data_IF_318270110275
#
_entry.id   IF_318270110275
#
_cell.length_a   1.000
_cell.length_b   1.000
_cell.length_c   1.000
_cell.angle_alpha   90.00
_cell.angle_beta   90.00
_cell.angle_gamma   90.00
#
_symmetry.space_group_name_H-M   'P 1'
#
loop_
_entity.id
_entity.type
_entity.pdbx_description
1 polymer ?
#
# COMPACT_ATOMS: atom_id res chain seq x y z
N UNK A 1 16.29 20.71 -13.01
CA UNK A 1 16.71 19.55 -12.17
C UNK A 1 17.96 19.16 -11.71
N UNK A 2 18.28 19.12 -10.10
CA UNK A 2 17.50 19.41 -9.11
C UNK A 2 16.41 20.86 -8.90
N UNK A 3 15.68 21.29 -7.69
CA UNK A 3 15.56 22.43 -7.62
C UNK A 3 16.26 22.51 -6.01
N UNK A 4 15.87 21.75 -5.74
CA UNK A 4 16.21 21.85 -3.80
C UNK A 4 18.02 20.57 -3.91
N UNK A 5 18.50 20.74 -2.45
CA UNK A 5 19.68 20.07 -2.49
C UNK A 5 19.42 18.62 -1.61
N UNK A 6 20.06 17.74 -2.43
CA UNK A 6 19.63 16.37 -1.46
C UNK A 6 19.92 15.65 -0.50
N UNK A 7 21.35 16.87 -0.24
CA UNK A 7 22.09 16.38 0.67
C UNK A 7 21.45 17.54 2.20
N UNK A 8 21.21 18.23 1.64
CA UNK A 8 20.18 19.05 2.91
C UNK A 8 19.43 18.42 4.22
N UNK A 9 18.96 17.31 3.45
CA UNK A 9 17.74 16.40 4.24
C UNK A 9 18.57 15.77 5.63
N UNK A 10 19.49 15.43 5.71
CA UNK A 10 19.93 14.50 6.74
C UNK A 10 19.64 13.01 6.67
N UNK A 11 20.43 12.30 7.42
CA UNK A 11 20.57 10.91 6.88
C UNK A 11 19.47 9.87 7.08
N UNK A 12 18.44 9.87 6.96
CA UNK A 12 17.13 8.50 7.70
C UNK A 12 16.29 8.28 6.30
N UNK A 13 17.16 7.52 5.23
CA UNK A 13 16.06 7.55 4.35
C UNK A 13 16.95 6.19 3.45
N UNK A 14 16.41 5.25 3.87
CA UNK A 14 16.50 4.13 2.87
C UNK A 14 16.34 3.65 1.75
N UNK A 15 16.49 3.43 0.51
CA UNK A 15 15.84 3.24 -0.61
C UNK A 15 15.85 1.26 -0.66
N UNK A 16 14.44 0.70 -0.94
CA UNK A 16 14.89 -0.70 -1.60
C UNK A 16 14.61 -0.92 -2.80
N UNK A 17 15.51 -1.03 -3.86
CA UNK A 17 15.05 -1.68 -4.71
C UNK A 17 14.48 -2.92 -4.77
N UNK A 18 13.07 -3.09 -5.58
CA UNK A 18 12.40 -4.29 -5.81
C UNK A 18 11.01 -3.59 -5.89
N UNK A 19 10.41 -5.25 -5.75
CA UNK A 19 8.65 -5.32 -5.85
C UNK A 19 8.61 -5.00 -4.37
N UNK A 20 7.44 -4.39 -3.92
CA UNK A 20 6.51 -3.53 -2.82
C UNK A 20 6.62 -4.67 -1.76
N UNK A 21 5.54 -5.68 -2.47
CA UNK A 21 4.89 -6.68 -1.98
C UNK A 21 6.22 -7.62 -1.39
N UNK A 22 7.46 -8.13 -1.97
CA UNK A 22 8.28 -9.16 -1.60
C UNK A 22 9.23 -8.42 -0.26
N UNK A 23 9.36 -7.04 -0.64
CA UNK A 23 10.54 -6.25 0.35
C UNK A 23 9.71 -6.18 1.71
N UNK A 24 8.08 -5.97 1.22
CA UNK A 24 7.31 -5.22 2.88
C UNK A 24 7.42 -6.56 3.54
N UNK A 25 6.90 -7.68 3.00
CA UNK A 25 6.74 -8.99 3.80
C UNK A 25 8.14 -8.94 4.71
N UNK A 26 9.36 -9.04 4.15
CA UNK A 26 10.88 -9.38 4.76
C UNK A 26 11.05 -8.26 5.65
N UNK A 27 11.02 -7.00 5.50
CA UNK A 27 11.63 -6.16 6.10
C UNK A 27 11.07 -4.73 6.91
N UNK A 28 9.67 -4.87 6.71
CA UNK A 28 8.89 -3.39 7.22
C UNK A 28 7.92 -3.80 8.69
N UNK A 29 7.81 -3.73 9.62
CA UNK A 29 6.86 -2.69 10.48
C UNK A 29 6.75 -1.11 10.79
N UNK A 30 5.95 -0.92 9.86
CA UNK A 30 5.90 0.45 9.77
C UNK A 30 4.77 1.21 11.10
N UNK A 31 5.51 1.94 11.86
CA UNK A 31 4.18 2.87 12.33
C UNK A 31 2.79 4.03 10.92
N UNK A 32 3.43 3.94 10.05
CA UNK A 32 2.68 4.53 8.98
C UNK A 32 3.27 4.21 7.70
N UNK A 33 2.31 4.24 6.57
CA UNK A 33 2.62 4.08 5.16
C UNK A 33 2.27 4.90 4.39
N UNK A 34 2.47 6.25 3.40
CA UNK A 34 2.16 6.86 2.49
C UNK A 34 2.32 6.06 1.01
N UNK A 35 0.64 5.75 0.29
CA UNK A 35 0.64 5.86 -1.38
C UNK A 35 0.44 6.92 -1.92
N UNK A 36 1.13 7.11 -2.99
CA UNK A 36 0.91 8.79 -3.81
C UNK A 36 0.68 8.07 -4.75
N UNK A 37 -0.12 8.20 -5.98
CA UNK A 37 -0.30 7.67 -7.41
C UNK A 37 0.20 6.31 -7.24
N UNK A 38 -0.27 5.13 -6.65
CA UNK A 38 0.46 3.68 -6.53
C UNK A 38 -0.81 2.60 -6.35
N UNK A 39 -1.41 2.43 -5.65
CA UNK A 39 -2.82 1.34 -5.11
C UNK A 39 -2.92 0.73 -6.53
N UNK A 40 -3.23 1.22 -7.46
CA UNK A 40 -3.92 1.17 -8.62
C UNK A 40 -2.73 0.62 -9.79
N UNK A 41 -1.69 0.18 -9.48
CA UNK A 41 -0.57 -0.09 -10.33
C UNK A 41 -0.06 -1.78 -10.06
N UNK A 42 -1.18 -2.27 -8.71
CA UNK A 42 -1.07 -3.94 -8.85
C UNK A 42 -2.21 -4.25 -9.81
N UNK A 43 -1.61 -5.77 -9.79
CA UNK A 43 -2.69 -6.69 -10.75
C UNK A 43 -4.04 -6.45 -9.86
N UNK A 44 -3.71 -6.68 -8.62
CA UNK A 44 -5.20 -6.84 -7.67
C UNK A 44 -4.53 -6.00 -6.13
N UNK A 45 -5.20 -5.02 -6.53
CA UNK A 45 -5.79 -3.93 -5.34
C UNK A 45 -5.91 -4.62 -4.05
N UNK A 46 -6.02 -5.83 -3.64
CA UNK A 46 -6.57 -6.23 -2.57
C UNK A 46 -5.58 -7.12 -2.20
N UNK A 47 -4.18 -7.15 -2.83
CA UNK A 47 -2.67 -7.86 -2.27
C UNK A 47 -2.64 -6.46 -1.52
N UNK A 48 -2.13 -5.53 -2.24
CA UNK A 48 -1.57 -4.25 -1.19
C UNK A 48 -2.68 -4.52 -0.19
N UNK A 49 -3.86 -4.05 -0.39
CA UNK A 49 -4.30 -4.07 1.41
C UNK A 49 -4.24 -5.04 2.39
N UNK A 50 -3.81 -6.43 1.71
CA UNK A 50 -3.24 -7.43 2.56
C UNK A 50 -1.61 -7.37 3.13
N UNK A 51 -1.06 -6.62 2.06
CA UNK A 51 0.37 -6.17 2.34
C UNK A 51 0.36 -5.09 3.64
N UNK A 52 -0.10 -3.89 3.15
CA UNK A 52 -0.73 -2.81 4.25
C UNK A 52 -1.09 -3.74 5.95
N UNK A 53 -1.77 -4.38 6.00
CA UNK A 53 -1.97 -5.34 7.31
C UNK A 53 -0.63 -6.02 7.81
N UNK A 54 0.16 -6.76 6.95
CA UNK A 54 1.67 -7.15 7.35
C UNK A 54 2.46 -6.16 7.66
N UNK A 55 2.32 -5.27 7.09
CA UNK A 55 3.73 -4.65 7.35
C UNK A 55 3.01 -3.14 8.28
N UNK A 56 1.57 -2.63 8.81
CA UNK A 56 1.31 -1.74 9.36
C UNK A 56 1.21 -2.33 11.08
N UNK A 57 2.34 -1.68 12.17
CA UNK A 57 1.58 -2.14 13.38
C UNK A 57 0.49 -1.73 13.58
N UNK A 58 -0.01 -2.66 14.84
CA UNK A 58 -1.72 -2.07 15.09
C UNK A 58 -1.67 -0.71 15.98
N UNK A 59 -2.93 0.28 15.18
CA UNK A 59 -2.76 1.35 15.47
C UNK A 59 -1.94 2.27 14.22
N UNK A 60 -1.40 1.77 13.64
CA UNK A 60 -0.68 2.42 12.17
C UNK A 60 -1.20 2.76 11.54
N UNK A 61 -0.95 3.66 10.34
CA UNK A 61 -1.06 4.96 9.99
C UNK A 61 -1.49 4.51 8.11
N UNK A 62 -2.18 4.28 7.55
CA UNK A 62 -2.67 4.32 6.30
C UNK A 62 -2.98 5.44 5.50
N UNK A 63 -2.28 6.52 4.79
CA UNK A 63 -2.52 7.40 3.71
C UNK A 63 -2.03 7.35 2.51
N UNK A 64 -3.18 7.58 1.34
CA UNK A 64 -3.28 7.33 0.76
C UNK A 64 -3.68 8.66 -0.21
N UNK A 65 -3.47 8.97 -1.61
CA UNK A 65 -3.61 10.16 -2.24
C UNK A 65 -3.40 9.56 -3.81
N UNK A 66 -4.43 9.32 -4.42
CA UNK A 66 -4.24 8.84 -5.93
C UNK A 66 -5.28 8.44 -6.92
N UNK A 67 -5.35 8.43 -7.60
CA UNK A 67 -6.59 8.16 -8.94
C UNK A 67 -6.70 6.18 -8.65
N UNK A 68 -7.75 6.05 -8.91
CA UNK A 68 -8.37 4.73 -9.50
C UNK A 68 -8.49 4.09 -10.90
N UNK A 69 -7.03 4.34 -11.06
CA UNK A 69 -7.18 4.05 -12.86
C UNK A 69 -6.15 2.67 -12.95
N UNK A 70 -6.84 1.22 -12.65
CA UNK A 70 -6.12 0.47 -12.62
C UNK A 70 -5.25 0.02 -14.15
N UNK A 71 -4.21 0.13 -13.91
CA UNK A 71 -3.82 -0.23 -15.07
C UNK A 71 -3.26 -1.68 -15.94
N UNK A 72 -4.05 -2.88 -14.90
CA UNK A 72 -4.46 -3.93 -15.69
C UNK A 72 -5.76 -4.08 -16.47
N UNK A 73 -6.68 -3.26 -15.84
CA UNK A 73 -8.13 -3.31 -16.40
C UNK A 73 -8.14 -3.39 -18.17
N UNK A 74 -7.29 -2.68 -19.09
CA UNK A 74 -7.81 -2.46 -20.80
C UNK A 74 -6.56 -3.40 -20.87
N UNK A 75 -5.77 -4.19 -20.55
CA UNK A 75 -4.85 -5.32 -21.12
C UNK A 75 -6.21 -6.20 -21.35
N UNK A 76 -6.16 -6.71 -23.01
CA UNK A 76 -6.91 -8.15 -23.16
C UNK A 76 -6.23 -9.47 -22.73
N UNK A 77 -7.03 -10.59 -21.89
CA UNK A 77 -6.24 -11.05 -20.99
C UNK A 77 -5.70 -12.20 -22.64
N UNK A 78 -6.05 -12.26 -23.77
CA UNK A 78 -5.90 -12.72 -25.16
C UNK A 78 -4.16 -12.21 -25.59
N UNK A 79 -3.77 -11.32 -25.32
CA UNK A 79 -2.75 -10.67 -25.41
C UNK A 79 -1.52 -11.42 -24.78
N UNK A 80 -1.21 -11.76 -23.81
CA UNK A 80 -0.75 -12.82 -23.11
C UNK A 80 -1.13 -13.83 -21.88
N UNK A 81 -1.88 -14.66 -22.50
CA UNK A 81 -2.69 -16.01 -22.05
C UNK A 81 -1.65 -16.73 -20.85
N UNK A 82 -0.29 -16.73 -20.84
CA UNK A 82 0.42 -17.21 -19.97
C UNK A 82 0.87 -16.48 -18.60
N UNK A 83 -0.08 -15.18 -18.76
CA UNK A 83 0.74 -13.88 -17.92
C UNK A 83 -0.66 -14.39 -16.90
N UNK A 84 -0.37 -14.61 -15.79
CA UNK A 84 -1.75 -14.86 -14.83
C UNK A 84 -1.85 -13.80 -14.04
N UNK A 85 -0.87 -12.88 -14.28
CA UNK A 85 -1.51 -11.36 -13.56
C UNK A 85 -3.27 -10.95 -13.89
N UNK A 86 -3.05 -11.06 -15.51
CA UNK A 86 -4.39 -10.12 -15.67
C UNK A 86 -5.83 -10.78 -15.54
N UNK A 87 -5.15 -12.21 -14.92
CA UNK A 87 -6.97 -13.00 -14.66
C UNK A 87 -6.78 -12.66 -13.40
N UNK A 88 -6.34 -11.82 -12.30
CA UNK A 88 -6.26 -10.86 -11.26
C UNK A 88 -6.60 -9.88 -10.97
N UNK A 89 -6.56 -9.42 -12.40
CA UNK A 89 -7.00 -7.51 -12.36
C UNK A 89 -8.21 -7.06 -12.26
N UNK A 90 -8.18 -7.28 -11.04
CA UNK A 90 -10.40 -6.74 -11.00
C UNK A 90 -10.09 -5.32 -10.24
N UNK A 91 -11.01 -4.56 -11.17
CA UNK A 91 -11.04 -2.98 -10.86
C UNK A 91 -12.39 -3.12 -9.47
N UNK A 92 -11.83 -1.70 -8.73
CA UNK A 92 -12.82 -1.71 -8.00
C UNK A 92 -13.05 0.12 -7.66
N UNK A 93 -14.22 0.05 -7.86
CA UNK A 93 -14.70 1.59 -7.34
C UNK A 93 -14.26 2.00 -6.15
N UNK A 94 -14.23 3.25 -5.65
CA UNK A 94 -13.98 3.58 -4.27
C UNK A 94 -15.09 3.40 -3.26
N UNK A 95 -16.63 3.19 -3.22
CA UNK A 95 -17.11 2.50 -2.67
C UNK A 95 -16.78 0.92 -2.02
N UNK A 96 -16.41 -0.13 -3.32
CA UNK A 96 -16.39 -0.90 -2.81
C UNK A 96 -15.37 -1.73 -2.17
N UNK A 97 -14.07 -0.42 -2.17
CA UNK A 97 -12.65 -0.30 -1.56
C UNK A 97 -12.65 0.08 -0.24
N UNK A 98 -13.27 1.25 -0.22
CA UNK A 98 -14.14 1.80 1.18
C UNK A 98 -14.32 0.28 2.24
N UNK A 99 -15.68 -0.60 1.64
CA UNK A 99 -16.05 -1.56 2.19
C UNK A 99 -14.82 -2.52 2.73
N UNK A 100 -14.73 -2.91 1.59
CA UNK A 100 -12.95 -4.23 1.50
C UNK A 100 -11.81 -3.47 2.73
N UNK A 101 -11.69 -2.07 2.61
CA UNK A 101 -10.84 -1.70 3.61
C UNK A 101 -11.28 -1.94 5.06
N UNK A 102 -12.26 -1.65 5.45
CA UNK A 102 -13.56 -1.37 6.78
C UNK A 102 -13.11 -2.85 7.10
N UNK A 103 -13.50 -3.83 6.44
CA UNK A 103 -13.85 -5.37 6.70
C UNK A 103 -12.55 -5.66 6.81
N UNK A 104 -11.37 -5.36 5.96
CA UNK A 104 -9.65 -5.69 6.04
C UNK A 104 -9.30 -5.19 7.53
N UNK A 105 -10.05 -4.58 8.73
CA UNK A 105 -9.88 -4.16 9.84
C UNK A 105 -8.63 -2.60 9.94
N UNK A 106 -9.47 -1.73 8.64
CA UNK A 106 -8.95 -0.47 8.61
C UNK A 106 -10.37 0.64 9.26
N UNK A 107 -9.79 1.47 10.01
CA UNK A 107 -10.97 2.45 10.39
C UNK A 107 -10.48 3.37 9.56
N UNK A 108 -11.19 3.90 8.57
CA UNK A 108 -10.98 5.39 8.04
C UNK A 108 -11.42 6.48 9.22
N UNK A 109 -10.23 7.47 8.87
CA UNK A 109 -10.33 8.56 9.28
C UNK A 109 -10.53 9.79 8.68
N UNK A 110 -10.16 9.99 7.46
CA UNK A 110 -10.57 10.78 6.67
C UNK A 110 -10.96 10.13 5.50
N UNK A 111 -11.85 10.73 4.55
CA UNK A 111 -11.60 10.29 2.84
C UNK A 111 -12.16 11.44 2.62
N UNK A 112 -11.38 12.20 0.59
CA UNK A 112 -12.12 12.93 0.21
C UNK A 112 -11.54 12.81 -1.46
N UNK A 113 -12.62 13.10 -2.02
CA UNK A 113 -12.09 13.52 -3.37
C UNK A 113 -11.74 14.99 -3.72
N UNK A 114 -10.19 14.79 -4.77
CA UNK A 114 -9.47 15.83 -5.14
C UNK A 114 -9.57 15.49 -6.35
N UNK A 115 -9.99 17.07 -6.96
CA UNK A 115 -9.68 16.77 -8.25
C UNK A 115 -8.84 17.92 -9.29
N UNK A 116 -7.86 17.99 -8.30
CA UNK A 116 -7.16 19.30 -9.04
C UNK A 116 -5.43 18.28 -9.31
N UNK A 117 -5.29 17.09 -9.24
CA UNK A 117 -4.27 16.70 -9.56
C UNK A 117 -3.96 16.64 -10.47
N UNK A 118 -2.74 16.71 -10.98
CA UNK A 118 -2.36 16.72 -12.73
C UNK A 118 -0.70 15.64 -12.45
N UNK A 119 -0.40 14.95 -13.34
CA UNK A 119 0.68 14.01 -13.40
C UNK A 119 1.70 14.24 -14.64
N UNK A 120 3.35 14.94 -14.64
CA UNK A 120 3.84 14.49 -15.00
C UNK A 120 3.38 15.92 -16.15
N UNK A 121 2.81 17.04 -16.09
CA UNK A 121 1.87 17.99 -16.98
C UNK A 121 2.92 19.05 -17.00
N UNK A 122 2.67 19.11 -18.47
CA UNK A 122 3.54 20.55 -18.97
C UNK A 122 2.63 21.86 -19.22
N UNK A 123 2.53 22.70 -18.16
CA UNK A 123 1.48 23.88 -18.19
C UNK A 123 1.64 24.57 -18.88
N UNK A 124 2.80 24.23 -20.38
CA UNK A 124 2.38 25.31 -21.44
C UNK A 124 1.33 24.07 -22.59
N UNK A 125 1.12 23.12 -21.99
CA UNK A 125 0.52 22.22 -23.18
C UNK A 125 -0.98 22.81 -23.48
N UNK A 126 -1.90 22.94 -24.84
CA UNK A 126 -3.13 23.20 -24.56
C UNK A 126 -4.12 21.80 -24.31
N UNK A 127 -3.46 20.57 -24.20
CA UNK A 127 -3.75 19.25 -23.62
C UNK A 127 -3.05 18.88 -22.51
N UNK A 128 -3.92 18.77 -21.29
CA UNK A 128 -3.84 17.88 -20.27
C UNK A 128 -4.60 16.95 -19.37
N UNK A 129 -4.01 16.21 -18.77
CA UNK A 129 -4.34 15.25 -17.81
C UNK A 129 -4.71 15.74 -16.49
N UNK A 130 -6.47 15.55 -16.01
CA UNK A 130 -6.48 15.59 -14.87
C UNK A 130 -7.20 14.61 -14.28
N UNK A 131 -6.65 14.46 -12.86
CA UNK A 131 -7.35 13.38 -11.97
C UNK A 131 -8.11 13.70 -11.05
N UNK A 132 -9.18 13.09 -10.73
CA UNK A 132 -10.35 12.56 -10.19
C UNK A 132 -9.47 11.72 -8.95
N UNK A 133 -8.49 12.15 -7.60
CA UNK A 133 -7.98 11.26 -6.97
C UNK A 133 -8.90 11.28 -5.44
N UNK A 134 -8.88 9.71 -4.73
CA UNK A 134 -9.30 9.48 -3.42
C UNK A 134 -8.44 9.73 -2.31
N UNK A 135 -8.33 10.68 -1.42
CA UNK A 135 -7.41 10.84 -0.59
C UNK A 135 -7.89 10.32 0.46
N UNK A 136 -7.50 9.27 1.32
CA UNK A 136 -7.87 8.84 2.73
C UNK A 136 -6.99 8.62 3.49
N UNK A 137 -7.18 8.78 4.89
CA UNK A 137 -6.38 8.36 5.77
C UNK A 137 -6.95 7.52 6.64
N UNK A 138 -6.72 6.28 6.81
CA UNK A 138 -6.75 4.87 7.82
C UNK A 138 -5.39 4.47 9.04
N UNK A 139 -6.18 4.00 10.26
CA UNK A 139 -5.76 3.17 11.68
C UNK A 139 -5.98 1.79 11.12
N UNK A 140 -4.75 0.98 10.87
CA UNK A 140 -5.32 -0.12 11.39
C UNK A 140 -5.24 -1.15 12.87
N UNK A 141 -6.90 -1.61 12.98
CA UNK A 141 -6.92 -1.89 14.08
C UNK A 141 -7.58 -3.34 13.79
N UNK A 142 -7.03 -4.01 13.81
CA UNK A 142 -7.48 -5.89 13.77
C UNK A 142 -8.09 -6.31 15.12
N UNK A 143 -9.50 -6.80 14.18
CA UNK A 143 -10.56 -7.61 15.61
C UNK A 143 -10.10 -8.44 16.11
N UNK A 144 -9.97 -8.06 17.83
CA UNK A 144 -9.85 -9.09 18.74
C UNK A 144 -10.13 -10.55 18.46
N UNK A 145 -9.40 -11.25 17.91
CA UNK A 145 -9.21 -12.41 17.36
C UNK A 145 -8.82 -12.88 16.54
N UNK A 146 -7.85 -12.38 15.09
CA UNK A 146 -6.32 -11.80 14.37
C UNK A 146 -5.25 -12.30 15.43
N UNK A 147 -4.92 -13.55 16.19
CA UNK A 147 -3.77 -13.62 16.64
C UNK A 147 -3.11 -14.36 15.39
N UNK A 148 -2.49 -13.37 14.85
CA UNK A 148 -1.37 -13.98 14.02
C UNK A 148 -0.32 -14.54 14.81
N UNK A 149 -0.05 -15.66 14.87
CA UNK A 149 0.90 -16.16 15.79
C UNK A 149 2.65 -15.99 15.14
N UNK A 150 2.68 -14.97 15.85
CA UNK A 150 3.76 -14.72 16.37
C UNK A 150 4.45 -15.31 17.32
N UNK A 151 5.73 -16.64 16.69
CA UNK A 151 6.49 -17.44 17.24
C UNK A 151 7.20 -16.11 18.18
N UNK A 152 6.77 -17.05 19.59
CA UNK A 152 7.73 -16.85 20.68
C UNK A 152 8.98 -17.09 20.68
N UNK A 153 10.05 -17.09 20.82
CA UNK A 153 11.30 -17.82 20.91
C UNK A 153 11.14 -18.40 22.24
N UNK A 154 11.27 -19.95 21.90
CA UNK A 154 11.33 -21.23 22.94
C UNK A 154 12.19 -20.72 23.60
N UNK A 155 11.47 -19.97 25.21
CA UNK A 155 13.32 -20.00 25.93
C UNK A 155 13.43 -21.58 26.41
N UNK A 156 14.75 -22.09 26.20
CA UNK A 156 15.20 -23.32 26.39
C UNK A 156 15.36 -23.33 27.68
N UNK A 157 14.78 -23.73 28.77
CA UNK A 157 14.63 -24.47 30.48
C UNK A 157 15.63 -25.40 30.26
N UNK A 158 16.89 -25.47 30.54
CA UNK A 158 17.78 -25.97 31.13
C UNK A 158 17.90 -26.13 32.69
N UNK A 159 17.05 -27.18 33.19
CA UNK A 159 16.93 -27.49 34.54
C UNK A 159 18.41 -27.77 34.90
N UNK A 160 19.38 -27.33 35.92
CA UNK A 160 20.30 -28.10 36.52
C UNK A 160 19.79 -27.95 37.89
N UNK A 161 19.69 -29.67 38.04
CA UNK A 161 19.38 -30.01 39.61
C UNK A 161 20.86 -30.07 40.09
N UNK A 162 19.97 -29.73 41.67
CA UNK A 162 21.25 -29.81 42.74
C UNK A 162 22.08 -31.15 42.96
N UNK A 163 23.20 -31.24 43.50
CA UNK A 163 23.90 -32.56 44.19
C UNK A 163 25.28 -31.57 44.20
#
# INVERSE_FOLDING_TARGET
VPDVDAEALGTASDFFPGDFQDLAETHVQADAVLTCFFIDTAPSVLDYIQTMRSVLRRGGLWINFGPLSYHWASCDADEDPDDHRFARAKEFCWEDLRTILTGAGFRLLEERVSNDATYTSNRKSLERTQFSCIFFAAVFEPEEGDHGDGVAPQASSSSSSSR
#
